data_IF_375856587396
#
_entry.id   IF_375856587396
#
_cell.length_a   1.000
_cell.length_b   1.000
_cell.length_c   1.000
_cell.angle_alpha   90.00
_cell.angle_beta   90.00
_cell.angle_gamma   90.00
#
_symmetry.space_group_name_H-M   'P 1'
#
loop_
_entity.id
_entity.type
_entity.pdbx_description
1 polymer ?
#
# COMPACT_ATOMS: atom_id res chain seq x y z
N UNK A 1 15.04 25.17 9.27
CA UNK A 1 16.05 25.57 8.48
C UNK A 1 16.19 25.30 7.30
N UNK A 2 15.81 25.70 6.44
CA UNK A 2 15.53 25.87 4.75
C UNK A 2 15.50 24.66 3.85
N UNK A 3 14.36 23.89 4.04
CA UNK A 3 14.00 22.92 3.24
C UNK A 3 13.71 23.51 1.98
N UNK A 4 14.14 22.96 0.48
CA UNK A 4 13.72 23.55 -0.71
C UNK A 4 12.73 22.31 -0.85
N UNK A 5 11.13 22.88 -1.28
CA UNK A 5 10.35 21.88 -1.33
C UNK A 5 10.11 22.08 -3.31
N UNK A 6 10.15 21.19 -3.80
CA UNK A 6 9.14 21.47 -5.48
C UNK A 6 8.30 22.10 -5.52
N UNK A 7 7.42 20.98 -5.04
CA UNK A 7 5.56 22.46 -5.07
C UNK A 7 4.97 22.13 -3.26
N UNK A 8 3.66 22.59 -3.12
CA UNK A 8 2.99 22.46 -2.06
C UNK A 8 2.26 21.30 -2.36
N UNK A 9 2.45 20.66 -3.38
CA UNK A 9 1.86 19.23 -3.37
C UNK A 9 2.66 18.14 -2.67
N UNK A 10 3.98 17.97 -2.98
CA UNK A 10 4.69 17.54 -1.33
C UNK A 10 4.02 17.81 -0.05
N UNK A 11 3.98 18.96 0.40
CA UNK A 11 3.49 19.04 1.58
C UNK A 11 1.90 18.46 1.82
N UNK A 12 0.84 18.51 1.09
CA UNK A 12 -0.21 17.97 0.81
C UNK A 12 -0.01 16.31 1.01
N UNK A 13 0.80 15.58 0.14
CA UNK A 13 1.26 14.20 0.02
C UNK A 13 2.07 13.70 1.30
N UNK A 14 2.18 14.54 2.27
CA UNK A 14 3.11 14.39 3.52
C UNK A 14 1.94 14.56 4.56
N UNK A 15 0.84 15.30 4.38
CA UNK A 15 0.23 15.50 5.15
C UNK A 15 -0.99 13.95 4.96
N UNK A 16 -1.50 14.03 3.73
CA UNK A 16 -1.96 12.77 3.41
C UNK A 16 -1.15 10.75 3.41
N UNK A 17 0.23 10.85 3.72
CA UNK A 17 0.48 9.86 4.09
C UNK A 17 0.99 9.55 5.49
N UNK A 18 0.22 10.72 6.02
CA UNK A 18 0.78 11.05 7.83
C UNK A 18 -0.58 10.90 8.83
N UNK A 19 -1.55 10.60 7.45
CA UNK A 19 -2.85 10.12 8.27
C UNK A 19 -3.84 11.21 9.25
N UNK A 20 -3.05 12.25 9.60
CA UNK A 20 -3.33 13.49 10.79
C UNK A 20 -2.63 13.28 11.67
N UNK A 21 -1.58 12.03 11.91
CA UNK A 21 -0.05 12.11 12.91
C UNK A 21 0.82 13.15 12.91
N UNK A 22 0.55 14.14 13.28
CA UNK A 22 1.63 14.90 13.41
C UNK A 22 3.25 14.33 13.95
N UNK A 23 3.64 13.91 14.13
CA UNK A 23 4.58 13.64 14.65
C UNK A 23 5.40 12.35 13.61
N UNK A 24 4.47 11.77 12.81
CA UNK A 24 4.47 10.67 12.20
C UNK A 24 5.20 11.77 11.10
N UNK A 25 4.67 12.86 10.20
CA UNK A 25 4.84 13.88 9.41
C UNK A 25 6.11 14.59 9.41
N UNK A 26 6.35 15.31 10.57
CA UNK A 26 7.57 15.15 11.21
C UNK A 26 8.81 14.67 11.25
N UNK A 27 8.27 13.41 11.34
CA UNK A 27 9.72 12.56 11.45
C UNK A 27 9.92 12.06 9.79
N UNK A 28 9.16 12.11 9.03
CA UNK A 28 9.63 11.66 7.67
C UNK A 28 10.02 12.97 7.31
N UNK A 29 9.47 14.09 6.94
CA UNK A 29 10.10 15.38 6.41
C UNK A 29 11.40 15.33 7.53
N UNK A 30 11.75 15.23 8.33
CA UNK A 30 13.14 15.98 9.05
C UNK A 30 14.08 14.17 8.05
N UNK A 31 13.42 13.16 8.14
CA UNK A 31 14.25 12.06 7.50
C UNK A 31 14.48 11.97 6.27
N UNK A 32 13.56 13.18 5.42
CA UNK A 32 13.49 13.48 4.18
C UNK A 32 14.84 14.57 3.97
N UNK A 33 14.79 15.31 4.87
CA UNK A 33 15.33 16.63 4.51
C UNK A 33 17.11 16.14 4.93
N UNK A 34 16.99 14.98 5.86
CA UNK A 34 18.54 14.35 6.28
C UNK A 34 19.14 14.15 4.74
N UNK A 35 18.70 13.31 3.95
CA UNK A 35 18.83 12.23 2.84
C UNK A 35 19.15 13.11 1.93
N UNK A 36 18.28 14.19 1.51
CA UNK A 36 18.58 15.39 0.59
C UNK A 36 19.73 16.18 1.03
N UNK A 37 19.80 16.61 2.24
CA UNK A 37 21.02 17.35 2.68
C UNK A 37 22.25 17.41 2.33
N UNK A 38 22.76 16.25 1.81
CA UNK A 38 24.14 15.07 1.44
C UNK A 38 24.46 15.62 -0.04
N UNK A 39 23.29 16.40 -0.80
CA UNK A 39 23.07 15.83 -2.81
C UNK A 39 22.57 17.41 -3.19
N UNK A 40 22.17 18.32 -1.74
CA UNK A 40 21.51 19.67 -2.94
C UNK A 40 20.31 20.01 -3.43
N UNK A 41 19.96 18.53 -3.54
CA UNK A 41 18.27 18.72 -4.68
C UNK A 41 17.07 18.89 -3.59
N UNK A 42 16.55 19.21 -4.67
CA UNK A 42 14.92 19.59 -3.53
C UNK A 42 14.10 18.08 -3.58
N UNK A 43 13.44 18.70 -2.54
CA UNK A 43 12.73 17.25 -1.83
C UNK A 43 10.80 17.30 -2.96
N UNK A 44 11.12 15.99 -3.27
CA UNK A 44 10.45 15.33 -4.77
C UNK A 44 9.50 14.26 -3.71
N UNK A 45 8.16 14.67 -4.52
CA UNK A 45 7.23 13.48 -4.15
C UNK A 45 7.57 12.07 -3.95
N UNK A 46 8.47 11.39 -5.06
CA UNK A 46 9.13 10.25 -4.96
C UNK A 46 9.90 10.25 -3.69
N UNK A 47 10.15 10.69 -3.01
CA UNK A 47 11.33 10.86 -1.73
C UNK A 47 10.37 10.45 -0.43
N UNK A 48 9.57 11.46 -0.31
CA UNK A 48 8.56 11.29 0.52
C UNK A 48 7.75 9.39 0.29
N UNK A 49 7.59 9.69 -0.76
CA UNK A 49 6.93 7.83 -0.76
C UNK A 49 7.61 7.09 -0.52
N UNK A 50 9.10 7.00 -1.09
CA UNK A 50 10.09 6.25 -0.80
C UNK A 50 10.59 5.41 0.79
N UNK A 51 10.48 7.07 1.57
CA UNK A 51 11.05 6.67 3.13
C UNK A 51 9.68 6.74 4.22
N UNK A 52 8.71 6.81 3.48
CA UNK A 52 6.88 6.55 4.22
C UNK A 52 6.49 4.96 4.06
N UNK A 53 7.64 4.56 3.13
CA UNK A 53 7.14 2.73 3.12
C UNK A 53 5.83 2.80 2.33
N UNK A 54 5.38 3.87 1.51
CA UNK A 54 3.32 3.71 1.46
C UNK A 54 3.88 3.12 0.00
N UNK A 55 2.83 2.02 -0.46
CA UNK A 55 2.59 1.23 -1.75
C UNK A 55 2.22 2.50 -2.70
N UNK A 56 2.90 2.61 -3.77
CA UNK A 56 2.64 3.32 -4.84
C UNK A 56 1.23 2.26 -5.06
N UNK A 57 0.46 3.78 -5.90
CA UNK A 57 -1.04 3.20 -6.83
C UNK A 57 -0.81 1.98 -7.64
N UNK A 58 0.23 2.99 -8.47
CA UNK A 58 0.42 1.96 -9.72
C UNK A 58 0.72 0.18 -9.18
N UNK A 59 1.28 -0.32 -8.04
CA UNK A 59 1.09 -1.74 -7.65
C UNK A 59 -0.31 -1.90 -7.28
N UNK A 60 -1.00 -1.14 -6.45
CA UNK A 60 -2.33 -1.47 -6.47
C UNK A 60 -2.94 -1.46 -7.22
N UNK A 61 -3.09 -1.10 -8.31
CA UNK A 61 -3.74 -1.40 -9.76
C UNK A 61 -3.88 -2.16 -10.36
N UNK A 62 -1.75 -2.86 -10.66
CA UNK A 62 -1.58 -4.08 -10.94
C UNK A 62 -2.08 -4.93 -10.78
N UNK A 63 -2.18 -5.28 -9.10
CA UNK A 63 -3.06 -6.17 -8.39
C UNK A 63 -4.10 -6.49 -8.66
N UNK A 64 -4.87 -5.47 -8.82
CA UNK A 64 -6.42 -5.41 -9.13
C UNK A 64 -6.64 -6.14 -10.80
N UNK A 65 -5.51 -5.67 -11.76
CA UNK A 65 -5.90 -6.23 -13.03
C UNK A 65 -5.42 -7.75 -13.06
N UNK A 66 -4.31 -7.74 -12.48
CA UNK A 66 -3.68 -9.28 -12.28
C UNK A 66 -4.94 -10.29 -11.97
N UNK A 67 -5.53 -9.64 -10.49
CA UNK A 67 -6.90 -10.43 -9.97
C UNK A 67 -7.59 -10.77 -11.07
N UNK A 68 -7.68 -9.80 -11.48
CA UNK A 68 -9.18 -9.01 -12.39
C UNK A 68 -9.15 -10.39 -13.89
N UNK A 69 -8.06 -10.39 -14.42
CA UNK A 69 -7.63 -11.25 -15.74
C UNK A 69 -7.11 -12.39 -14.76
N UNK A 70 -6.70 -12.95 -13.48
CA UNK A 70 -6.03 -14.52 -13.65
C UNK A 70 -7.22 -15.21 -13.70
N UNK A 71 -7.15 -16.89 -14.06
CA UNK A 71 -7.70 -17.52 -14.19
C UNK A 71 -7.41 -18.77 -13.55
N UNK A 72 -5.94 -18.49 -13.28
CA UNK A 72 -5.13 -19.50 -12.49
C UNK A 72 -4.72 -19.23 -11.05
N UNK A 73 -4.38 -20.17 -10.14
CA UNK A 73 -3.53 -20.29 -8.70
C UNK A 73 -2.36 -19.64 -8.36
N UNK A 74 -1.25 -20.27 -9.73
CA UNK A 74 -0.14 -19.59 -9.77
C UNK A 74 -0.06 -18.33 -10.39
N UNK A 75 -0.47 -17.92 -10.82
CA UNK A 75 -0.19 -16.54 -11.06
C UNK A 75 -0.55 -15.27 -9.66
N UNK A 76 -1.98 -16.09 -9.35
CA UNK A 76 -1.82 -14.97 -7.84
C UNK A 76 -0.62 -15.60 -7.20
N UNK A 77 -0.28 -16.98 -7.42
CA UNK A 77 0.64 -17.31 -5.58
C UNK A 77 2.10 -16.24 -6.77
N UNK A 78 2.57 -16.35 -7.88
CA UNK A 78 3.49 -15.40 -8.12
C UNK A 78 3.41 -13.94 -7.96
N UNK A 79 2.63 -13.59 -8.06
CA UNK A 79 2.08 -11.95 -7.43
C UNK A 79 2.35 -11.79 -5.74
N UNK A 80 1.95 -12.87 -4.86
CA UNK A 80 1.67 -12.53 -3.52
C UNK A 80 3.59 -13.10 -3.31
N UNK A 81 4.09 -13.69 -3.77
CA UNK A 81 5.69 -13.84 -3.61
C UNK A 81 6.58 -12.82 -4.16
N UNK A 82 5.96 -11.88 -5.63
CA UNK A 82 6.66 -10.76 -5.83
C UNK A 82 6.49 -9.66 -4.54
N UNK A 83 5.18 -9.29 -4.13
CA UNK A 83 4.99 -8.61 -3.02
C UNK A 83 5.42 -8.28 -1.95
N UNK A 84 6.18 -9.74 -1.52
CA UNK A 84 6.49 -9.89 -0.61
C UNK A 84 8.22 -9.85 -0.37
N UNK A 85 8.78 -10.36 -1.86
CA UNK A 85 10.13 -9.87 -2.39
C UNK A 85 10.39 -8.11 -2.25
N UNK A 86 9.78 -7.65 -2.75
CA UNK A 86 9.61 -6.07 -2.89
C UNK A 86 9.48 -4.92 -1.69
N UNK A 87 9.11 -5.95 -0.78
CA UNK A 87 9.31 -5.47 0.53
C UNK A 87 8.10 -5.06 1.53
N UNK A 88 7.10 -4.55 0.63
CA UNK A 88 6.12 -4.08 0.92
C UNK A 88 4.97 -4.24 2.24
N UNK A 89 4.90 -3.61 3.32
CA UNK A 89 4.16 -4.02 4.24
C UNK A 89 2.75 -4.86 4.01
N UNK A 90 2.32 -5.76 4.15
CA UNK A 90 1.04 -6.64 3.81
C UNK A 90 -0.18 -5.96 4.31
N UNK A 91 -0.09 -5.46 6.05
CA UNK A 91 -1.28 -4.76 6.32
C UNK A 91 -1.89 -3.90 5.66
N UNK A 92 -0.70 -2.94 5.12
CA UNK A 92 -1.03 -1.13 4.40
C UNK A 92 -0.84 -2.01 2.95
N UNK A 93 -0.57 -3.23 2.37
CA UNK A 93 -1.28 -3.51 0.97
C UNK A 93 -2.99 -3.77 0.93
N UNK A 94 -3.44 -4.38 2.00
CA UNK A 94 -4.57 -5.19 2.44
C UNK A 94 -5.28 -3.92 2.25
N UNK A 95 -4.51 -2.54 3.12
CA UNK A 95 -5.95 -1.51 3.28
C UNK A 95 -6.10 -1.09 1.65
N UNK A 96 -4.93 -0.46 1.32
CA UNK A 96 -4.87 0.00 -0.56
C UNK A 96 -5.67 -0.89 -1.37
N UNK A 97 -5.70 -2.17 -1.07
CA UNK A 97 -6.43 -3.18 -1.98
C UNK A 97 -8.01 -2.79 -1.60
N UNK A 98 -8.42 -2.75 -0.14
CA UNK A 98 -9.69 -2.11 0.29
C UNK A 98 -10.20 -1.16 -0.45
N UNK A 99 -9.30 -0.17 -0.56
CA UNK A 99 -9.88 1.38 -0.62
C UNK A 99 -10.23 1.35 -2.18
N UNK A 100 -8.96 0.48 -3.30
CA UNK A 100 -9.65 0.54 -4.66
C UNK A 100 -10.83 -0.22 -5.26
N UNK A 101 -10.91 -1.19 -4.32
CA UNK A 101 -12.18 -2.34 -4.32
C UNK A 101 -13.88 -1.29 -3.75
N UNK A 102 -13.41 -0.51 -2.53
CA UNK A 102 -14.92 0.43 -2.54
C UNK A 102 -15.08 1.48 -3.67
N UNK A 103 -14.13 1.99 -4.05
CA UNK A 103 -14.07 3.14 -5.83
C UNK A 103 -14.36 2.18 -6.69
N UNK A 104 -13.79 0.95 -6.36
CA UNK A 104 -14.96 0.41 -7.58
C UNK A 104 -16.23 0.25 -8.10
N UNK A 105 -17.11 -0.16 -9.46
CA UNK A 105 -18.23 -0.48 -9.56
C UNK A 105 -18.63 -1.93 -9.12
N UNK A 106 -18.30 -2.65 -7.83
CA UNK A 106 -18.29 -3.81 -7.80
C UNK A 106 -20.21 -3.96 -6.37
N UNK A 107 -21.12 -4.62 -6.82
CA UNK A 107 -22.16 -4.58 -5.89
C UNK A 107 -21.27 -4.72 -4.57
N UNK A 108 -22.60 -4.50 -3.89
CA UNK A 108 -22.27 -3.92 -1.73
C UNK A 108 -21.79 -5.54 -1.13
N UNK A 109 -22.61 -6.63 -1.90
CA UNK A 109 -22.25 -7.89 -1.21
C UNK A 109 -21.20 -8.19 -1.74
N UNK A 110 -20.47 -8.23 -3.07
CA UNK A 110 -19.30 -8.04 -3.44
C UNK A 110 -18.30 -7.72 -2.25
N UNK A 111 -18.93 -6.12 -1.96
CA UNK A 111 -17.30 -5.33 -1.56
C UNK A 111 -17.75 -5.87 0.08
N UNK A 112 -18.67 -5.97 0.40
CA UNK A 112 -18.68 -6.80 2.11
C UNK A 112 -18.19 -8.16 2.60
N UNK A 113 -18.23 -9.13 1.05
CA UNK A 113 -17.28 -10.35 0.97
C UNK A 113 -15.82 -10.05 0.96
N UNK A 114 -15.49 -8.83 -0.04
CA UNK A 114 -13.88 -8.49 0.14
C UNK A 114 -13.31 -7.56 1.49
N UNK A 115 -14.10 -7.14 2.04
CA UNK A 115 -13.66 -6.36 3.46
C UNK A 115 -13.88 -7.56 4.63
N UNK A 116 -14.70 -8.44 4.93
CA UNK A 116 -14.83 -10.04 5.50
C UNK A 116 -13.35 -10.64 5.51
N UNK A 117 -12.76 -10.84 4.35
CA UNK A 117 -11.60 -11.11 4.17
C UNK A 117 -10.76 -10.63 4.64
N UNK A 118 -10.20 -9.21 3.70
CA UNK A 118 -9.14 -8.28 4.20
C UNK A 118 -9.51 -8.72 6.16
N UNK A 119 -10.31 -8.18 6.75
CA UNK A 119 -10.63 -8.37 8.23
C UNK A 119 -9.83 -9.77 9.14
N UNK A 120 -10.53 -10.83 8.34
CA UNK A 120 -10.04 -12.13 8.99
C UNK A 120 -8.43 -12.02 8.82
N UNK A 121 -7.80 -11.70 7.74
CA UNK A 121 -6.41 -11.77 7.77
C UNK A 121 -5.69 -10.26 8.41
N UNK A 122 -6.37 -9.37 8.55
CA UNK A 122 -5.38 -8.60 9.24
C UNK A 122 -5.43 -9.46 10.54
N UNK A 123 -6.44 -9.67 11.07
CA UNK A 123 -6.17 -10.46 12.35
C UNK A 123 -5.68 -11.53 12.73
N UNK A 124 -5.46 -12.43 11.56
CA UNK A 124 -4.26 -13.25 11.65
C UNK A 124 -2.50 -12.81 11.60
N UNK A 125 -2.83 -11.53 11.12
CA UNK A 125 -1.65 -10.72 10.83
C UNK A 125 -0.88 -10.19 11.82
N UNK A 126 -2.01 -9.71 13.04
CA UNK A 126 -1.96 -8.60 14.20
C UNK A 126 -1.12 -9.99 15.37
N UNK A 127 -1.92 -11.25 14.91
CA UNK A 127 -1.82 -12.64 15.75
C UNK A 127 -0.07 -13.08 15.67
N UNK A 128 0.60 -12.28 14.67
CA UNK A 128 1.70 -12.97 13.96
C UNK A 128 1.54 -14.41 12.78
N UNK A 129 0.73 -14.39 12.14
CA UNK A 129 0.28 -15.30 11.36
C UNK A 129 1.15 -15.04 10.18
N UNK A 130 1.85 -15.93 9.29
CA UNK A 130 2.66 -16.21 8.06
C UNK A 130 2.19 -15.15 7.05
N UNK A 131 3.04 -14.05 6.59
CA UNK A 131 2.90 -12.75 5.68
C UNK A 131 2.01 -13.17 4.40
N UNK A 132 2.80 -14.14 3.41
CA UNK A 132 2.98 -14.65 2.54
C UNK A 132 1.96 -15.97 2.19
N UNK A 133 1.55 -16.77 3.41
CA UNK A 133 0.40 -17.53 3.57
C UNK A 133 -1.21 -16.36 3.37
N UNK A 134 -0.97 -15.50 4.32
CA UNK A 134 -2.42 -15.01 4.39
C UNK A 134 -2.49 -13.84 3.14
N UNK A 135 -1.53 -13.21 2.66
CA UNK A 135 -1.69 -12.77 1.57
C UNK A 135 -2.19 -13.04 0.76
N UNK A 136 -1.63 -14.27 0.36
CA UNK A 136 -2.16 -15.48 -0.97
C UNK A 136 -3.05 -16.03 -0.59
N UNK A 137 -3.65 -16.24 0.89
CA UNK A 137 -5.00 -16.72 0.49
C UNK A 137 -6.13 -15.65 0.19
N UNK A 138 -5.78 -14.18 1.02
CA UNK A 138 -6.85 -13.19 0.39
C UNK A 138 -7.07 -12.89 -0.74
N UNK A 139 -5.92 -13.14 -1.88
CA UNK A 139 -5.74 -12.44 -2.81
C UNK A 139 -6.62 -13.75 -4.17
N UNK A 140 -6.15 -14.80 -3.57
CA UNK A 140 -7.10 -15.96 -3.91
C UNK A 140 -8.77 -15.83 -3.66
N UNK A 141 -9.15 -15.58 -2.74
CA UNK A 141 -10.63 -15.39 -2.46
C UNK A 141 -11.20 -14.10 -2.82
N UNK A 142 -10.02 -13.22 -2.90
CA UNK A 142 -10.82 -11.88 -4.02
C UNK A 142 -11.34 -12.36 -4.91
N UNK A 143 -10.00 -13.16 -6.02
CA UNK A 143 -10.00 -13.70 -7.17
C UNK A 143 -11.65 -14.20 -7.44
N UNK A 144 -12.00 -14.79 -6.74
CA UNK A 144 -13.35 -15.46 -6.71
C UNK A 144 -14.27 -14.81 -6.71
N UNK A 145 -14.53 -13.55 -5.94
CA UNK A 145 -15.30 -13.02 -5.73
C UNK A 145 -15.74 -11.67 -6.78
N UNK A 146 -14.65 -11.42 -7.22
CA UNK A 146 -14.75 -10.29 -8.23
C UNK A 146 -14.94 -11.11 -9.76
#
# INVERSE_FOLDING_TARGET
EGINVESDRVLEALIDISEGDLRRSINTLQTCSSFIRGDGRVLTMSDIEKISGVVPKEVVQDIFAKISKSSNYTDIQRLAEDLILEGYDVQQLLLKVMECYHESGLNDVQKGRISEFIAETDFKMIQGGDEELNLLHTLSNIGRVV
#
